data_IF_704369956031
#
_entry.id   IF_704369956031
#
_cell.length_a   1.000
_cell.length_b   1.000
_cell.length_c   1.000
_cell.angle_alpha   90.00
_cell.angle_beta   90.00
_cell.angle_gamma   90.00
#
_symmetry.space_group_name_H-M   'P 1'
#
loop_
_entity.id
_entity.type
_entity.pdbx_description
1 polymer ?
#
# COMPACT_ATOMS: atom_id res chain seq x y z
N UNK A 1 -21.03 6.58 -31.78
CA UNK A 1 -21.74 5.18 -30.85
C UNK A 1 -20.46 4.20 -30.54
N UNK A 2 -19.57 3.63 -31.32
CA UNK A 2 -18.46 2.42 -30.64
C UNK A 2 -17.70 3.26 -29.91
N UNK A 3 -17.24 4.01 -29.65
CA UNK A 3 -16.33 4.73 -28.66
C UNK A 3 -17.21 4.79 -27.17
N UNK A 4 -18.42 5.16 -27.40
CA UNK A 4 -19.14 5.10 -26.10
C UNK A 4 -19.16 3.51 -25.37
N UNK A 5 -19.38 2.50 -26.19
CA UNK A 5 -19.63 1.74 -26.32
C UNK A 5 -17.83 0.60 -25.47
N UNK A 6 -17.11 1.48 -25.62
CA UNK A 6 -15.73 1.12 -25.38
C UNK A 6 -15.63 1.25 -24.15
N UNK A 7 -16.18 2.62 -23.15
CA UNK A 7 -16.09 2.77 -22.50
C UNK A 7 -16.13 1.54 -20.93
N UNK A 8 -17.91 1.52 -21.50
CA UNK A 8 -18.53 0.14 -20.48
C UNK A 8 -17.67 -1.16 -20.65
N UNK A 9 -17.15 -1.15 -21.66
CA UNK A 9 -16.22 -2.65 -21.65
C UNK A 9 -14.69 -2.62 -20.98
N UNK A 10 -14.30 -1.26 -20.72
CA UNK A 10 -13.09 -0.63 -20.47
C UNK A 10 -13.11 -1.00 -18.78
N UNK A 11 -14.17 -0.26 -18.65
CA UNK A 11 -14.62 -0.31 -16.76
C UNK A 11 -14.58 -1.78 -16.13
N UNK A 12 -15.25 -2.54 -16.92
CA UNK A 12 -15.38 -3.94 -16.30
C UNK A 12 -14.40 -4.77 -16.27
N UNK A 13 -13.53 -4.66 -17.15
CA UNK A 13 -12.24 -5.63 -17.87
C UNK A 13 -11.40 -4.87 -16.63
N UNK A 14 -11.37 -3.54 -16.13
CA UNK A 14 -10.82 -3.05 -15.20
C UNK A 14 -10.67 -3.49 -13.44
N UNK A 15 -11.70 -3.47 -13.94
CA UNK A 15 -12.65 -3.96 -12.30
C UNK A 15 -12.41 -6.03 -12.31
N UNK A 16 -12.21 -6.50 -13.59
CA UNK A 16 -11.99 -7.97 -13.51
C UNK A 16 -10.31 -7.80 -13.24
N UNK A 17 -9.63 -7.33 -13.63
CA UNK A 17 -8.00 -6.74 -13.92
C UNK A 17 -7.73 -6.57 -11.96
N UNK A 18 -8.30 -5.71 -11.55
CA UNK A 18 -8.11 -5.28 -10.27
C UNK A 18 -8.63 -6.40 -9.58
N UNK A 19 -9.75 -6.82 -9.26
CA UNK A 19 -10.05 -8.20 -8.77
C UNK A 19 -8.99 -9.15 -8.64
N UNK A 20 -8.56 -9.46 -9.89
CA UNK A 20 -7.57 -10.55 -10.08
C UNK A 20 -5.81 -10.07 -9.25
N UNK A 21 -5.69 -9.08 -9.41
CA UNK A 21 -4.65 -8.18 -9.04
C UNK A 21 -4.61 -8.42 -7.60
N UNK A 22 -5.88 -8.17 -6.72
CA UNK A 22 -5.90 -8.18 -5.11
C UNK A 22 -5.67 -9.26 -5.12
N UNK A 23 -6.27 -10.34 -5.43
CA UNK A 23 -5.97 -11.72 -5.52
C UNK A 23 -4.08 -12.65 -5.28
N UNK A 24 -3.86 -11.99 -6.52
CA UNK A 24 -2.77 -12.23 -6.49
C UNK A 24 -1.59 -11.63 -5.41
N UNK A 25 -1.89 -10.21 -5.52
CA UNK A 25 -1.55 -9.85 -4.08
C UNK A 25 -1.64 -10.64 -2.76
N UNK A 26 -2.77 -11.01 -2.65
CA UNK A 26 -2.94 -11.68 -0.96
C UNK A 26 -2.08 -12.78 -1.11
N UNK A 27 -2.02 -13.87 -1.98
CA UNK A 27 -1.08 -14.26 -2.52
C UNK A 27 0.60 -14.82 -2.25
N UNK A 28 0.97 -13.63 -2.68
CA UNK A 28 2.15 -12.89 -2.57
C UNK A 28 2.56 -12.43 -1.22
N UNK A 29 1.68 -12.09 -0.91
CA UNK A 29 1.71 -11.22 1.12
C UNK A 29 2.16 -12.84 1.69
N UNK A 30 1.14 -13.74 1.42
CA UNK A 30 1.33 -15.25 1.55
C UNK A 30 2.52 -16.14 1.55
N UNK A 31 2.93 -16.43 1.07
CA UNK A 31 4.27 -16.51 0.48
C UNK A 31 5.35 -15.64 1.14
N UNK A 32 5.47 -14.17 0.77
CA UNK A 32 6.45 -13.83 1.29
C UNK A 32 6.59 -13.82 3.11
N UNK A 33 5.07 -13.35 3.74
CA UNK A 33 5.33 -14.36 5.19
C UNK A 33 5.46 -15.42 5.70
N UNK A 34 5.60 -16.74 4.29
CA UNK A 34 5.86 -17.80 5.10
C UNK A 34 7.56 -18.30 4.68
N UNK A 35 8.59 -17.56 3.60
CA UNK A 35 9.09 -16.99 3.40
C UNK A 35 10.15 -16.28 4.48
N UNK A 36 9.86 -15.36 5.23
CA UNK A 36 10.19 -14.58 6.22
C UNK A 36 10.45 -15.60 7.56
N UNK A 37 9.47 -16.09 7.81
CA UNK A 37 8.95 -17.43 8.85
C UNK A 37 10.04 -17.90 8.72
N UNK A 38 10.72 -18.53 8.08
CA UNK A 38 11.40 -19.62 7.12
C UNK A 38 12.83 -19.09 7.63
N UNK A 39 13.26 -18.17 7.22
CA UNK A 39 14.21 -17.06 7.21
C UNK A 39 14.79 -16.54 8.55
N UNK A 40 13.79 -16.15 9.37
CA UNK A 40 13.83 -15.89 11.07
C UNK A 40 14.23 -17.39 12.09
N UNK A 41 13.61 -18.72 11.75
CA UNK A 41 13.36 -19.27 12.16
C UNK A 41 14.28 -20.73 11.78
N UNK A 42 15.66 -19.94 10.69
CA UNK A 42 16.44 -20.97 10.00
C UNK A 42 17.38 -22.13 10.89
N UNK A 43 17.69 -21.84 11.61
CA UNK A 43 18.48 -22.76 12.80
C UNK A 43 17.71 -23.83 13.19
N UNK A 44 16.43 -23.50 13.45
CA UNK A 44 15.77 -24.77 14.41
C UNK A 44 15.31 -25.49 13.37
N UNK A 45 14.86 -24.83 11.94
CA UNK A 45 14.31 -25.37 10.62
C UNK A 45 15.73 -26.78 10.58
N UNK A 46 17.08 -26.27 10.54
CA UNK A 46 18.31 -27.10 10.30
C UNK A 46 18.55 -28.01 11.52
N UNK A 47 18.10 -27.80 12.88
CA UNK A 47 18.07 -28.45 13.75
C UNK A 47 17.42 -29.80 13.82
N UNK A 48 15.72 -29.54 13.07
CA UNK A 48 14.62 -30.58 13.44
C UNK A 48 14.68 -30.89 11.79
N UNK A 49 15.65 -30.62 10.83
CA UNK A 49 16.16 -31.32 9.56
C UNK A 49 14.06 -30.79 8.66
N UNK A 50 13.67 -29.54 8.75
CA UNK A 50 12.50 -29.57 8.47
C UNK A 50 12.36 -28.19 7.41
N UNK A 51 13.90 -28.67 6.51
CA UNK A 51 14.00 -27.75 5.21
C UNK A 51 12.78 -27.79 4.20
N UNK A 52 12.76 -29.21 3.92
CA UNK A 52 12.10 -29.41 2.95
C UNK A 52 10.56 -29.84 2.93
N UNK A 53 9.74 -29.82 4.19
CA UNK A 53 8.33 -29.57 4.64
C UNK A 53 7.91 -27.70 4.48
N UNK A 54 9.36 -26.94 4.72
CA UNK A 54 9.15 -25.77 4.42
C UNK A 54 9.29 -25.32 3.39
N UNK A 55 10.22 -25.53 2.72
CA UNK A 55 10.25 -25.88 0.93
C UNK A 55 8.71 -25.79 0.02
N UNK A 56 8.45 -27.24 0.95
CA UNK A 56 7.34 -27.79 0.17
C UNK A 56 5.90 -26.88 0.48
N UNK A 57 5.82 -26.13 0.93
CA UNK A 57 4.89 -25.01 1.84
C UNK A 57 5.18 -23.78 1.03
N UNK A 58 6.02 -23.40 1.20
CA UNK A 58 6.71 -22.56 0.01
C UNK A 58 5.91 -22.50 -1.38
N UNK A 59 6.74 -23.45 -1.84
CA UNK A 59 6.09 -23.66 -3.21
C UNK A 59 4.45 -23.83 -3.31
N UNK A 60 3.67 -24.23 -2.75
CA UNK A 60 2.43 -24.34 -2.51
C UNK A 60 2.00 -23.20 -2.75
N UNK A 61 2.55 -22.41 -1.52
CA UNK A 61 2.26 -20.55 -1.95
C UNK A 61 2.65 -19.94 -3.52
N UNK A 62 3.70 -20.45 -3.61
CA UNK A 62 4.45 -20.13 -5.27
C UNK A 62 3.22 -20.82 -6.44
N UNK A 63 2.93 -21.63 -6.40
CA UNK A 63 2.03 -21.88 -7.40
C UNK A 63 0.23 -21.33 -7.37
N UNK A 64 -0.06 -20.99 -6.01
CA UNK A 64 -1.27 -20.43 -5.99
C UNK A 64 -0.79 -18.89 -6.39
N UNK A 65 0.15 -18.54 -6.23
CA UNK A 65 0.45 -16.87 -7.08
C UNK A 65 0.64 -17.06 -8.34
N UNK A 66 1.29 -17.80 -8.84
CA UNK A 66 1.55 -18.48 -10.35
C UNK A 66 1.10 -18.02 -10.96
N UNK A 67 -0.30 -19.35 -10.68
CA UNK A 67 -1.89 -19.08 -11.00
C UNK A 67 -2.56 -18.25 -11.80
N UNK A 68 -2.54 -17.14 -10.07
CA UNK A 68 -3.50 -16.46 -10.21
C UNK A 68 -2.59 -14.93 -11.45
N UNK A 69 -1.19 -15.12 -11.22
CA UNK A 69 -0.22 -14.16 -12.52
C UNK A 69 -0.39 -14.38 -13.63
N UNK A 70 -0.86 -15.81 -14.14
CA UNK A 70 -0.92 -16.48 -15.19
C UNK A 70 -2.12 -16.14 -15.88
N UNK A 71 -3.37 -16.44 -15.19
CA UNK A 71 -5.06 -15.65 -15.12
C UNK A 71 -4.61 -14.18 -15.44
N UNK A 72 -4.20 -13.25 -14.95
CA UNK A 72 -4.15 -12.11 -15.17
C UNK A 72 -3.40 -11.30 -16.69
N UNK A 73 -2.20 -12.49 -16.69
CA UNK A 73 -1.54 -12.10 -17.93
C UNK A 73 -2.60 -12.65 -19.27
N UNK A 74 -3.05 -13.45 -18.74
CA UNK A 74 -3.97 -14.08 -20.41
C UNK A 74 -5.12 -12.86 -20.41
N UNK A 75 -5.74 -12.55 -19.16
CA UNK A 75 -6.90 -11.06 -19.26
C UNK A 75 -6.08 -10.01 -19.49
N UNK A 76 -4.96 -9.62 -19.87
CA UNK A 76 -4.46 -8.56 -20.26
C UNK A 76 -3.90 -8.74 -21.84
N UNK A 77 -3.31 -9.79 -21.97
CA UNK A 77 -3.27 -9.90 -23.23
C UNK A 77 -4.55 -9.88 -24.12
N UNK A 78 -5.39 -10.65 -23.67
CA UNK A 78 -6.84 -10.81 -24.56
C UNK A 78 -7.29 -9.29 -24.59
N UNK A 79 -6.97 -8.27 -23.44
CA UNK A 79 -7.83 -6.33 -23.67
C UNK A 79 -7.09 -6.06 -23.81
N UNK A 80 -5.54 -6.04 -24.29
CA UNK A 80 -4.26 -5.76 -25.40
C UNK A 80 -5.14 -6.15 -26.97
N UNK A 81 -5.32 -7.23 -27.23
CA UNK A 81 -5.17 -7.57 -28.29
C UNK A 81 -6.89 -6.84 -29.18
N UNK A 82 -7.92 -6.72 -27.87
CA UNK A 82 -8.89 -6.29 -28.04
C UNK A 82 -8.62 -5.05 -28.82
N UNK A 83 -8.49 -4.13 -28.01
CA UNK A 83 -7.85 -3.21 -27.58
C UNK A 83 -6.94 -2.38 -29.11
N UNK A 84 -6.27 -2.85 -29.87
CA UNK A 84 -4.98 -3.09 -30.92
C UNK A 84 -6.45 -3.38 -31.89
N UNK A 85 -7.26 -4.06 -31.76
CA UNK A 85 -8.40 -4.68 -33.06
C UNK A 85 -9.57 -3.49 -33.49
N UNK A 86 -9.48 -2.41 -32.29
CA UNK A 86 -10.69 -1.65 -32.25
C UNK A 86 -10.56 -0.90 -33.05
N UNK A 87 -9.47 0.26 -33.61
CA UNK A 87 -9.14 1.09 -34.47
C UNK A 87 -9.86 0.23 -35.93
N UNK A 88 -9.53 -0.98 -36.40
CA UNK A 88 -10.30 -1.46 -37.73
C UNK A 88 -11.24 -1.78 -38.02
N UNK A 89 -11.68 -2.29 -36.50
CA UNK A 89 -13.22 -2.59 -36.56
C UNK A 89 -13.86 -1.46 -36.53
N UNK A 90 -13.58 -0.60 -36.07
CA UNK A 90 -14.28 1.30 -36.11
C UNK A 90 -13.96 1.84 -37.96
N UNK A 91 -12.87 2.13 -38.38
CA UNK A 91 -12.78 2.07 -40.08
C UNK A 91 -13.54 1.08 -40.78
N UNK A 92 -13.43 0.28 -40.41
CA UNK A 92 -14.71 -0.81 -41.49
C UNK A 92 -15.85 -0.45 -41.32
N UNK A 93 -16.71 -0.32 -39.97
CA UNK A 93 -18.06 0.37 -39.89
C UNK A 93 -18.14 1.60 -40.07
N UNK A 94 -17.62 2.15 -39.89
CA UNK A 94 -17.45 4.05 -40.53
C UNK A 94 -17.60 3.93 -42.03
N UNK A 95 -16.90 3.31 -42.10
CA UNK A 95 -16.81 3.10 -44.38
C UNK A 95 -18.35 2.40 -44.95
N UNK A 96 -18.06 1.23 -44.46
CA UNK A 96 -19.99 1.02 -44.21
C UNK A 96 -21.02 1.85 -44.37
N UNK A 97 -20.96 2.39 -42.82
CA UNK A 97 -21.87 3.91 -42.91
C UNK A 97 -22.09 4.60 -43.98
N UNK A 98 -20.72 4.99 -44.15
CA UNK A 98 -20.58 6.29 -45.27
C UNK A 98 -20.90 5.77 -46.81
N UNK A 99 -20.87 4.48 -47.30
CA UNK A 99 -20.82 3.85 -48.15
C UNK A 99 -22.80 3.83 -48.40
N UNK A 100 -23.51 3.87 -47.32
CA UNK A 100 -24.89 4.16 -47.52
C UNK A 100 -25.52 5.48 -47.90
N UNK A 101 -24.75 6.50 -47.37
CA UNK A 101 -25.14 7.70 -47.86
C UNK A 101 -25.43 8.05 -49.01
N UNK A 102 -25.02 7.55 -49.80
CA UNK A 102 -25.03 7.44 -51.33
C UNK A 102 -23.97 8.66 -52.03
N UNK A 103 -22.83 8.65 -50.80
CA UNK A 103 -21.80 9.94 -51.59
C UNK A 103 -20.38 9.09 -52.08
N UNK A 104 -19.78 9.61 -52.84
CA UNK A 104 -18.61 9.20 -54.01
C UNK A 104 -17.57 8.61 -52.20
N UNK A 105 -17.28 7.13 -52.27
CA UNK A 105 -16.00 7.32 -51.34
C UNK A 105 -14.68 7.50 -52.11
N UNK A 106 -13.95 8.66 -52.02
CA UNK A 106 -12.63 8.76 -52.32
C UNK A 106 -11.94 8.58 -51.24
N UNK A 107 -10.74 7.41 -51.65
CA UNK A 107 -9.71 7.62 -50.79
C UNK A 107 -8.77 8.61 -50.36
N UNK A 108 -8.93 9.62 -50.70
CA UNK A 108 -8.45 10.91 -50.05
C UNK A 108 -8.98 11.22 -49.00
N UNK A 109 -10.30 11.35 -49.11
CA UNK A 109 -11.15 11.29 -47.73
C UNK A 109 -11.17 10.43 -46.70
N UNK A 110 -10.64 9.41 -47.30
CA UNK A 110 -10.66 8.10 -46.27
C UNK A 110 -9.31 7.88 -45.25
N UNK A 111 -8.09 8.43 -46.00
CA UNK A 111 -6.86 8.75 -45.88
C UNK A 111 -6.87 9.62 -44.39
N UNK A 112 -7.49 11.04 -45.38
CA UNK A 112 -7.04 12.41 -44.13
C UNK A 112 -8.18 11.91 -42.78
N UNK A 113 -8.99 11.03 -42.87
CA UNK A 113 -10.18 11.08 -42.02
C UNK A 113 -9.42 10.00 -41.21
N UNK A 114 -8.60 8.92 -41.37
CA UNK A 114 -7.62 7.94 -41.00
C UNK A 114 -6.58 8.49 -40.49
N UNK A 115 -5.79 9.09 -40.61
CA UNK A 115 -5.20 10.40 -39.71
C UNK A 115 -5.68 11.26 -38.95
N UNK A 116 -6.56 11.68 -39.59
CA UNK A 116 -6.92 12.37 -38.02
C UNK A 116 -7.62 11.80 -36.94
N UNK A 117 -8.19 10.76 -37.08
CA UNK A 117 -8.47 9.71 -35.83
C UNK A 117 -7.39 9.09 -34.80
N UNK A 118 -6.36 8.85 -36.11
CA UNK A 118 -4.81 8.51 -35.48
C UNK A 118 -4.59 9.68 -34.39
N UNK A 119 -4.27 10.89 -35.32
CA UNK A 119 -3.61 11.66 -34.03
C UNK A 119 -4.81 12.63 -33.20
N UNK A 120 -6.01 12.07 -32.70
CA UNK A 120 -7.03 13.06 -32.09
C UNK A 120 -7.19 11.15 -31.26
N UNK A 121 -6.27 10.64 -31.20
CA UNK A 121 -6.00 9.21 -30.23
C UNK A 121 -5.33 9.02 -29.29
N UNK A 122 -3.90 10.10 -29.36
CA UNK A 122 -3.51 10.34 -28.15
C UNK A 122 -3.55 11.33 -27.03
N UNK A 123 -4.37 12.25 -27.97
CA UNK A 123 -4.76 13.34 -26.99
C UNK A 123 -6.16 12.53 -26.12
N UNK A 124 -7.12 11.54 -26.63
CA UNK A 124 -8.03 11.40 -25.87
C UNK A 124 -7.85 10.06 -24.95
N UNK A 125 -6.26 9.51 -24.93
CA UNK A 125 -5.79 8.73 -24.00
C UNK A 125 -5.07 9.78 -22.73
N UNK A 126 -3.95 10.22 -23.75
CA UNK A 126 -3.63 11.12 -22.59
C UNK A 126 -4.39 12.36 -21.37
N UNK A 127 -5.65 12.73 -21.72
CA UNK A 127 -6.82 13.87 -21.48
C UNK A 127 -6.87 13.36 -20.24
N UNK A 128 -7.62 11.60 -19.84
CA UNK A 128 -7.59 11.29 -18.66
C UNK A 128 -6.94 11.02 -17.52
N UNK A 129 -5.42 10.22 -17.96
CA UNK A 129 -4.76 9.91 -17.75
C UNK A 129 -3.81 11.48 -16.95
N UNK A 130 -3.77 12.30 -16.90
CA UNK A 130 -3.52 13.28 -16.65
C UNK A 130 -4.64 14.10 -15.93
N UNK A 131 -5.98 13.83 -16.02
CA UNK A 131 -6.66 14.12 -14.95
C UNK A 131 -6.31 13.35 -13.39
N UNK A 132 -6.51 12.08 -14.00
CA UNK A 132 -6.07 10.97 -12.94
C UNK A 132 -4.77 11.37 -12.30
N UNK A 133 -3.65 11.60 -12.74
CA UNK A 133 -2.40 12.00 -12.64
C UNK A 133 -2.27 13.09 -11.25
N UNK A 134 -3.26 14.73 -11.81
CA UNK A 134 -3.44 15.47 -11.25
C UNK A 134 -4.16 15.32 -9.68
N UNK A 135 -5.13 14.17 -9.96
CA UNK A 135 -6.04 14.23 -8.58
C UNK A 135 -5.02 13.27 -7.73
N UNK A 136 -4.06 12.41 -7.62
CA UNK A 136 -3.45 11.66 -7.08
C UNK A 136 -2.29 12.45 -6.60
N UNK A 137 -1.94 13.32 -7.52
CA UNK A 137 -1.07 14.31 -6.92
C UNK A 137 -1.48 15.74 -5.83
N UNK A 138 -2.52 15.53 -5.78
CA UNK A 138 -3.65 16.57 -4.89
C UNK A 138 -3.56 15.31 -3.86
N UNK A 139 -3.91 14.28 -3.73
CA UNK A 139 -4.27 13.45 -2.71
C UNK A 139 -3.07 13.62 -1.81
N UNK A 140 -1.56 13.04 -2.41
CA UNK A 140 -0.44 12.83 -2.40
C UNK A 140 -0.01 14.43 -1.39
N UNK A 141 0.03 15.21 -1.86
CA UNK A 141 0.26 16.52 -1.28
C UNK A 141 -0.40 16.76 -0.03
N UNK A 142 -2.01 16.17 -0.17
CA UNK A 142 -2.71 16.51 1.44
C UNK A 142 -2.10 15.82 2.46
N UNK A 143 -1.40 14.76 2.25
CA UNK A 143 -1.07 13.75 3.13
C UNK A 143 -0.23 14.04 3.70
N UNK A 144 0.90 14.90 2.90
CA UNK A 144 2.32 15.70 2.89
C UNK A 144 1.66 16.60 4.21
N UNK A 145 0.41 17.41 3.48
CA UNK A 145 0.82 18.52 4.42
C UNK A 145 -0.20 18.14 5.77
N UNK A 146 -1.18 17.52 5.83
CA UNK A 146 -1.57 16.21 7.16
C UNK A 146 -0.24 16.13 7.98
N UNK A 147 0.79 15.13 7.38
CA UNK A 147 2.35 14.93 8.33
C UNK A 147 2.55 16.02 8.29
N UNK A 148 3.15 17.70 7.98
CA UNK A 148 3.80 18.77 8.22
C UNK A 148 3.28 19.38 9.31
N UNK A 149 1.78 19.68 9.69
CA UNK A 149 0.76 19.54 10.34
C UNK A 149 0.58 18.48 11.72
N UNK A 150 1.30 17.83 11.75
CA UNK A 150 0.81 16.70 13.18
C UNK A 150 1.84 17.64 14.00
N UNK A 151 1.32 16.81 15.33
CA UNK A 151 1.88 17.40 16.74
C UNK A 151 3.31 17.51 16.58
N UNK A 152 4.07 18.31 16.91
CA UNK A 152 5.25 17.81 17.10
C UNK A 152 5.52 17.66 18.67
N UNK A 153 6.31 16.83 19.00
CA UNK A 153 6.84 16.51 20.08
C UNK A 153 7.60 17.66 20.61
N UNK A 154 7.16 18.29 21.99
CA UNK A 154 7.57 19.66 22.03
C UNK A 154 9.00 18.87 23.13
N UNK A 155 9.73 19.48 23.06
CA UNK A 155 11.07 18.66 23.63
C UNK A 155 10.78 19.27 24.79
N UNK A 156 10.70 18.14 25.91
CA UNK A 156 10.56 18.09 27.46
C UNK A 156 11.81 17.84 28.15
N UNK A 157 12.77 17.85 27.45
CA UNK A 157 14.11 17.48 28.13
C UNK A 157 14.87 18.64 28.18
N UNK A 158 15.08 19.31 29.53
CA UNK A 158 15.99 20.00 29.66
C UNK A 158 17.51 19.42 29.93
N UNK A 159 18.62 19.89 28.97
CA UNK A 159 19.70 19.19 29.32
C UNK A 159 20.81 20.31 30.12
N UNK A 160 21.02 20.04 31.06
CA UNK A 160 21.57 20.46 32.33
C UNK A 160 22.99 20.70 31.80
N UNK A 161 24.29 21.48 31.83
CA UNK A 161 25.68 21.24 31.84
C UNK A 161 26.13 19.77 32.69
N UNK A 162 27.55 19.40 32.34
CA UNK A 162 27.74 18.10 32.63
C UNK A 162 28.72 18.52 33.94
N UNK A 163 27.72 17.49 35.27
CA UNK A 163 28.39 18.47 36.17
C UNK A 163 30.13 17.42 36.27
N UNK A 164 31.28 18.13 36.53
CA UNK A 164 32.43 17.31 37.24
C UNK A 164 32.53 16.34 37.77
N UNK A 165 32.46 15.33 37.57
CA UNK A 165 32.78 13.85 38.51
C UNK A 165 31.56 13.25 37.38
N UNK A 166 30.44 13.42 36.96
CA UNK A 166 30.22 12.00 36.37
C UNK A 166 29.15 11.78 36.83
N UNK A 167 27.17 12.14 36.82
CA UNK A 167 26.48 11.23 37.26
C UNK A 167 25.25 11.93 37.46
N UNK A 168 24.28 11.69 36.62
CA UNK A 168 22.66 11.97 36.80
C UNK A 168 22.32 11.40 37.73
N UNK A 169 21.17 11.93 38.34
CA UNK A 169 20.52 11.04 39.34
C UNK A 169 19.28 11.20 38.57
N UNK A 170 18.41 9.61 38.67
CA UNK A 170 17.64 8.94 37.91
C UNK A 170 16.02 9.11 39.14
N UNK A 171 15.34 10.21 38.81
CA UNK A 171 14.36 10.45 39.79
C UNK A 171 12.62 10.13 39.03
N UNK A 172 11.75 9.50 39.46
CA UNK A 172 10.59 9.49 38.73
C UNK A 172 9.17 9.53 40.08
N UNK A 173 8.92 10.68 39.89
CA UNK A 173 7.94 10.99 40.68
C UNK A 173 6.19 10.59 40.53
N UNK A 174 5.50 9.74 40.64
CA UNK A 174 4.07 9.61 40.07
C UNK A 174 3.99 9.81 38.82
N UNK A 175 4.90 8.39 38.53
CA UNK A 175 4.98 8.38 36.62
C UNK A 175 3.85 7.75 36.27
N UNK A 176 2.74 8.29 35.60
CA UNK A 176 1.71 8.09 34.69
C UNK A 176 2.19 7.89 33.17
N UNK A 177 2.38 6.65 32.64
CA UNK A 177 2.24 6.43 31.34
C UNK A 177 1.41 5.70 30.76
N UNK A 178 1.33 5.91 29.26
CA UNK A 178 0.24 5.58 28.34
C UNK A 178 0.82 4.88 27.18
N UNK A 179 0.37 4.35 26.57
CA UNK A 179 0.90 3.62 24.74
C UNK A 179 0.30 4.58 24.36
N UNK A 180 0.38 5.58 23.11
CA UNK A 180 -0.68 6.04 22.27
C UNK A 180 -1.12 4.80 21.22
N UNK A 181 -2.12 4.70 21.73
CA UNK A 181 -3.13 3.83 20.94
C UNK A 181 -3.80 4.67 19.34
N UNK A 182 -3.84 4.16 18.42
CA UNK A 182 -4.81 4.55 17.13
C UNK A 182 -5.96 5.27 17.49
N UNK A 183 -6.58 5.10 18.71
CA UNK A 183 -7.83 5.20 18.93
C UNK A 183 -7.72 6.89 19.70
N UNK A 184 -7.08 7.30 20.30
CA UNK A 184 -7.10 8.75 21.32
C UNK A 184 -7.10 9.62 20.20
N UNK A 185 -6.86 9.51 18.97
CA UNK A 185 -7.41 10.70 18.08
C UNK A 185 -8.78 10.62 16.54
N UNK A 186 -9.60 10.44 17.77
CA UNK A 186 -10.92 10.13 17.09
C UNK A 186 -11.65 11.02 18.49
N UNK A 187 -12.11 12.42 18.29
CA UNK A 187 -12.92 13.29 18.56
C UNK A 187 -14.13 12.43 18.74
N UNK A 188 -14.29 11.63 19.61
CA UNK A 188 -15.57 10.78 19.78
C UNK A 188 -15.74 10.23 20.95
N UNK A 189 -16.88 10.63 22.04
CA UNK A 189 -17.41 10.16 22.90
C UNK A 189 -17.42 8.72 23.52
N UNK A 190 -15.91 8.02 23.17
CA UNK A 190 -16.17 6.40 23.40
C UNK A 190 -15.31 6.28 24.64
N UNK A 191 -14.85 6.93 25.76
CA UNK A 191 -14.06 6.18 26.59
C UNK A 191 -14.26 5.09 27.36
N UNK A 192 -13.10 4.36 25.92
CA UNK A 192 -12.75 2.85 26.19
C UNK A 192 -11.34 3.12 27.37
N UNK A 193 -11.64 2.47 28.74
CA UNK A 193 -10.69 2.62 29.88
C UNK A 193 -9.65 1.85 29.28
N UNK A 194 -9.01 2.44 28.25
CA UNK A 194 -7.16 1.89 28.00
C UNK A 194 -6.84 1.69 29.55
N UNK A 195 -6.23 0.79 30.11
CA UNK A 195 -5.45 0.75 31.11
C UNK A 195 -4.37 1.64 30.84
N UNK A 196 -3.53 2.37 31.66
CA UNK A 196 -2.54 2.98 31.70
C UNK A 196 -1.26 1.97 31.55
N UNK A 197 -0.08 1.72 30.36
CA UNK A 197 1.24 1.32 30.83
C UNK A 197 1.59 1.17 32.40
N UNK A 198 1.76 2.32 32.86
CA UNK A 198 2.45 2.23 34.01
C UNK A 198 1.50 3.68 34.97
N UNK A 199 1.60 3.23 36.45
CA UNK A 199 0.36 4.28 37.03
C UNK A 199 1.53 4.36 38.50
N UNK A 200 1.64 5.59 38.67
CA UNK A 200 1.86 5.86 40.31
C UNK A 200 3.36 5.35 40.00
N UNK A 201 4.24 5.05 39.23
CA UNK A 201 5.60 4.66 39.45
C UNK A 201 6.51 6.06 40.19
N UNK A 202 7.41 5.40 41.37
CA UNK A 202 8.51 5.94 41.81
C UNK A 202 9.80 5.53 41.97
N UNK A 203 10.62 6.28 41.54
CA UNK A 203 11.97 5.45 41.33
C UNK A 203 12.69 6.70 41.51
N UNK A 204 13.91 6.03 42.64
CA UNK A 204 15.12 6.91 42.64
C UNK A 204 16.16 6.56 42.68
N UNK A 205 17.50 6.42 41.61
CA UNK A 205 18.37 5.83 41.42
C UNK A 205 19.28 6.88 41.22
N UNK A 206 20.53 6.16 42.22
CA UNK A 206 22.07 7.44 42.50
C UNK A 206 22.85 7.02 41.27
N UNK A 207 24.03 7.96 41.06
CA UNK A 207 24.74 7.73 40.35
C UNK A 207 25.87 6.57 40.54
N UNK A 208 25.93 5.75 40.18
CA UNK A 208 26.79 4.21 39.83
C UNK A 208 25.67 3.48 40.92
N UNK A 209 24.48 3.15 40.96
CA UNK A 209 24.02 2.33 41.12
C UNK A 209 23.13 1.40 40.18
N UNK A 210 23.72 -0.09 40.39
CA UNK A 210 22.99 -1.23 39.46
C UNK A 210 21.67 -1.58 39.90
N UNK A 211 20.47 -1.26 39.38
CA UNK A 211 19.23 -2.07 39.59
C UNK A 211 18.78 -2.94 38.37
N UNK A 212 17.65 -3.72 39.24
CA UNK A 212 17.28 -4.22 37.97
C UNK A 212 15.99 -4.48 38.75
N UNK A 213 14.91 -4.63 37.18
CA UNK A 213 13.71 -4.62 37.23
C UNK A 213 13.40 -5.73 37.04
N UNK A 214 11.93 -6.57 37.43
CA UNK A 214 11.60 -7.58 37.55
C UNK A 214 9.92 -7.39 37.59
N UNK A 215 9.16 -8.50 37.19
CA UNK A 215 7.93 -8.73 37.19
C UNK A 215 7.17 -9.62 36.18
N UNK A 216 6.18 -10.22 35.63
CA UNK A 216 5.56 -10.64 35.52
C UNK A 216 5.65 -10.29 33.68
N UNK A 217 5.13 -11.19 32.80
CA UNK A 217 5.28 -11.00 31.42
C UNK A 217 3.89 -9.69 31.30
N UNK A 218 4.01 -8.64 30.69
CA UNK A 218 3.02 -7.98 30.54
C UNK A 218 2.88 -6.71 31.57
N UNK A 219 3.48 -6.67 32.55
CA UNK A 219 3.72 -6.11 33.82
C UNK A 219 4.05 -4.20 33.80
N UNK A 220 4.42 -4.47 32.47
CA UNK A 220 5.15 -2.75 31.98
C UNK A 220 6.37 -2.47 32.11
N UNK A 221 7.36 -3.24 31.88
CA UNK A 221 8.62 -3.34 32.58
C UNK A 221 9.32 -2.62 30.60
N UNK A 222 8.79 -3.03 29.62
CA UNK A 222 9.44 -2.01 28.70
C UNK A 222 8.86 -0.67 28.29
N UNK A 223 7.64 -0.43 29.36
CA UNK A 223 7.10 0.75 29.08
C UNK A 223 7.88 1.37 29.96
N UNK A 224 8.43 1.05 31.13
CA UNK A 224 9.21 2.15 32.51
C UNK A 224 10.56 2.34 31.48
N UNK A 225 10.79 1.38 30.76
CA UNK A 225 12.61 2.18 29.99
C UNK A 225 12.33 2.74 29.19
N UNK A 226 11.01 2.75 28.00
CA UNK A 226 10.55 4.15 27.14
C UNK A 226 10.26 5.40 27.66
N UNK A 227 9.39 5.63 28.65
CA UNK A 227 9.24 6.98 29.65
C UNK A 227 9.89 7.70 29.91
#
# INVERSE_FOLDING_TARGET
SVLLLTIPINSITLRVLNRIARRENEAKDDRTKRTTEAISNMKLLKLQSWEKTFESDIEYYRQKELRLHSIRGAVRALNQAISNAVPAIVLVVTLTAYKNTGKPIVASTIFTAISLFNQLRFPLFFYPMLIDSLANGKNALRRIASYLSSEEINPYVNRFPLIEGGGGTIEMNNGNFMFPSSASLGTGNSSQLIAPALCGANISIQPGEIVAVIGSVGSGKTALIKG
#
